data_IF_584691682578
#
_entry.id   IF_584691682578
#
_cell.length_a   1.000
_cell.length_b   1.000
_cell.length_c   1.000
_cell.angle_alpha   90.00
_cell.angle_beta   90.00
_cell.angle_gamma   90.00
#
_symmetry.space_group_name_H-M   'P 1'
#
loop_
_entity.id
_entity.type
_entity.pdbx_description
1 polymer ?
#
# COMPACT_ATOMS: atom_id res chain seq x y z
N UNK A 1 3.92 1.30 -0.31
CA UNK A 1 2.96 1.02 0.48
C UNK A 1 2.62 -0.78 0.20
N UNK A 2 2.27 -1.56 0.79
CA UNK A 2 1.68 -2.97 0.37
C UNK A 2 0.37 -3.14 1.58
N UNK A 3 -0.85 -3.21 0.78
CA UNK A 3 -1.95 -3.39 1.64
C UNK A 3 -2.48 -4.81 1.43
N UNK A 4 -2.53 -5.83 2.31
CA UNK A 4 -3.29 -7.20 1.81
C UNK A 4 -4.83 -7.00 2.33
N UNK A 5 -5.18 -7.13 1.43
CA UNK A 5 -6.83 -8.05 2.06
C UNK A 5 -7.38 -9.13 1.94
N UNK A 6 -7.51 -9.33 3.02
CA UNK A 6 -7.63 -10.86 3.71
C UNK A 6 -9.08 -11.69 3.32
N UNK A 7 -10.17 -10.75 2.83
CA UNK A 7 -11.21 -11.46 2.25
C UNK A 7 -10.76 -11.70 1.18
N UNK A 8 -9.92 -10.99 0.25
CA UNK A 8 -9.64 -11.26 -1.90
C UNK A 8 -8.09 -12.46 -1.79
N UNK A 9 -7.32 -12.27 -0.76
CA UNK A 9 -5.99 -12.54 -0.67
C UNK A 9 -5.38 -11.29 -1.71
N UNK A 10 -5.74 -10.50 -2.32
CA UNK A 10 -5.14 -9.19 -2.36
C UNK A 10 -4.09 -8.13 -2.07
N UNK A 11 -3.13 -8.46 -2.95
CA UNK A 11 -1.87 -7.09 -2.28
C UNK A 11 -1.99 -6.32 -3.00
N UNK A 12 -2.83 -4.98 -2.63
CA UNK A 12 -2.34 -3.68 -3.38
C UNK A 12 -0.95 -2.98 -3.41
N UNK A 13 -0.07 -3.02 -3.98
CA UNK A 13 0.79 -2.25 -4.24
C UNK A 13 1.05 -0.82 -4.43
N UNK A 14 1.42 0.47 -3.65
CA UNK A 14 1.00 2.07 -3.80
C UNK A 14 2.86 2.06 -4.13
N UNK A 15 3.07 3.19 -5.03
CA UNK A 15 4.11 3.35 -4.73
C UNK A 15 3.94 5.06 -5.19
N UNK A 16 4.71 6.36 -4.90
CA UNK A 16 4.46 7.37 -5.17
C UNK A 16 5.76 7.71 -5.84
N UNK A 17 6.36 7.10 -6.05
CA UNK A 17 7.60 7.47 -6.85
C UNK A 17 7.88 6.91 -8.59
N UNK A 18 6.85 6.44 -8.66
CA UNK A 18 6.87 5.70 -10.23
C UNK A 18 7.33 6.78 -11.16
N UNK A 19 8.41 6.74 -11.92
CA UNK A 19 8.25 7.04 -13.51
C UNK A 19 6.97 6.75 -14.43
N UNK A 20 6.52 8.08 -14.75
CA UNK A 20 5.49 8.01 -15.27
C UNK A 20 5.20 7.20 -16.61
N UNK A 21 6.20 6.81 -17.47
CA UNK A 21 6.47 5.72 -17.97
C UNK A 21 6.76 4.50 -17.94
N UNK A 22 6.90 3.92 -16.65
CA UNK A 22 7.32 2.65 -15.95
C UNK A 22 5.97 1.35 -15.18
N UNK A 23 5.44 1.14 -16.63
CA UNK A 23 4.33 -0.21 -16.40
C UNK A 23 5.25 -1.35 -16.09
N UNK A 24 5.55 -1.40 -14.92
CA UNK A 24 6.04 -2.75 -14.63
C UNK A 24 4.79 -3.97 -14.33
N UNK A 25 4.15 -4.15 -15.30
CA UNK A 25 3.46 -5.84 -14.99
C UNK A 25 4.31 -6.58 -14.05
N UNK A 26 4.50 -6.81 -12.82
CA UNK A 26 5.07 -8.03 -12.58
C UNK A 26 4.28 -8.59 -12.55
N UNK A 27 5.74 -9.64 -13.42
CA UNK A 27 5.33 -10.89 -14.16
C UNK A 27 5.31 -11.63 -12.44
N UNK A 28 4.00 -12.40 -11.82
CA UNK A 28 4.30 -13.24 -11.02
C UNK A 28 5.00 -13.98 -10.43
N UNK A 29 6.03 -14.47 -11.53
CA UNK A 29 7.15 -15.53 -11.58
C UNK A 29 8.25 -15.13 -10.47
N UNK A 30 8.49 -16.13 -9.79
CA UNK A 30 9.35 -16.04 -8.79
C UNK A 30 9.01 -15.62 -7.58
N UNK A 31 9.84 -13.89 -7.38
CA UNK A 31 10.01 -13.38 -6.30
C UNK A 31 8.68 -12.96 -5.76
N UNK A 32 7.64 -12.59 -6.14
CA UNK A 32 6.18 -12.39 -5.73
C UNK A 32 5.60 -13.60 -5.34
N UNK A 33 5.67 -14.60 -6.08
CA UNK A 33 5.21 -15.72 -5.24
C UNK A 33 6.35 -15.98 -4.00
N UNK A 34 7.70 -15.85 -4.01
CA UNK A 34 8.39 -16.52 -2.46
C UNK A 34 7.78 -15.51 -1.50
N UNK A 35 7.17 -13.93 -2.27
CA UNK A 35 6.66 -13.05 -1.08
C UNK A 35 5.19 -13.50 -0.34
N UNK A 36 4.33 -13.84 -1.45
CA UNK A 36 3.23 -14.47 -1.05
C UNK A 36 3.27 -15.75 -0.15
N UNK A 37 4.34 -16.64 -0.72
CA UNK A 37 4.76 -17.77 0.39
C UNK A 37 4.80 -17.40 1.95
N UNK A 38 5.74 -16.21 1.81
CA UNK A 38 6.09 -15.78 2.78
C UNK A 38 5.08 -15.18 3.85
N UNK A 39 3.77 -14.57 3.57
CA UNK A 39 2.70 -13.70 4.45
C UNK A 39 2.18 -15.09 4.59
N UNK A 40 1.82 -16.20 3.78
CA UNK A 40 1.15 -17.15 4.21
C UNK A 40 1.97 -17.93 5.71
N UNK A 41 3.30 -18.18 5.72
CA UNK A 41 4.14 -18.37 6.68
C UNK A 41 4.44 -17.51 8.21
N UNK A 42 3.83 -16.12 7.67
CA UNK A 42 4.15 -15.49 8.57
C UNK A 42 2.41 -15.56 9.32
N UNK A 43 1.47 -16.07 8.87
CA UNK A 43 -0.03 -15.73 9.65
C UNK A 43 -0.15 -17.49 10.20
N UNK A 44 0.41 -18.33 9.46
CA UNK A 44 0.84 -19.39 10.15
C UNK A 44 1.42 -19.23 11.44
N UNK A 45 2.24 -18.45 12.00
CA UNK A 45 3.46 -18.07 13.27
C UNK A 45 2.42 -17.45 13.99
N UNK A 46 1.58 -16.52 13.78
CA UNK A 46 0.83 -15.74 14.53
C UNK A 46 -1.25 -16.68 14.47
N UNK A 47 -0.79 -18.23 14.01
CA UNK A 47 -1.95 -18.99 14.65
C UNK A 47 -3.40 -18.36 13.82
N UNK A 48 -3.19 -17.44 12.67
CA UNK A 48 -4.32 -16.42 12.24
C UNK A 48 -5.45 -17.52 11.52
N UNK A 49 -5.42 -19.20 11.13
CA UNK A 49 -5.85 -20.05 10.32
C UNK A 49 -6.64 -20.71 11.29
N UNK A 50 -6.77 -20.43 12.62
CA UNK A 50 -7.71 -21.28 13.73
C UNK A 50 -9.34 -20.74 14.09
N UNK A 51 -9.40 -19.58 13.57
CA UNK A 51 -10.85 -18.70 13.66
C UNK A 51 -11.32 -19.21 12.53
N UNK A 52 -10.35 -20.15 11.56
CA UNK A 52 -11.39 -20.02 10.70
C UNK A 52 -11.55 -21.50 10.15
N UNK A 53 -12.63 -22.01 9.68
CA UNK A 53 -12.72 -23.37 8.77
C UNK A 53 -11.75 -24.08 8.15
N UNK A 54 -11.64 -25.63 8.66
CA UNK A 54 -10.74 -26.24 7.95
C UNK A 54 -10.19 -25.78 6.46
N UNK A 55 -9.75 -26.18 5.68
CA UNK A 55 -9.60 -25.88 4.39
C UNK A 55 -9.95 -24.44 3.91
N UNK A 56 -9.77 -22.90 4.71
CA UNK A 56 -9.58 -21.85 4.52
C UNK A 56 -8.06 -21.18 3.97
N UNK A 57 -7.64 -21.45 4.85
CA UNK A 57 -5.79 -21.41 4.04
C UNK A 57 -6.05 -22.06 2.87
N UNK A 58 -6.21 -23.27 2.03
CA UNK A 58 -5.77 -23.66 0.62
C UNK A 58 -6.83 -22.60 -0.36
N UNK A 59 -7.36 -21.76 0.01
CA UNK A 59 -7.81 -20.54 -0.84
C UNK A 59 -6.84 -19.67 -0.62
N UNK A 60 -5.96 -19.28 0.46
CA UNK A 60 -5.01 -18.33 0.35
C UNK A 60 -4.45 -18.48 -1.08
N UNK A 61 -4.36 -17.62 -2.03
CA UNK A 61 -3.27 -17.47 -2.94
C UNK A 61 -3.05 -16.01 -3.13
N UNK A 62 -1.90 -15.46 -2.82
CA UNK A 62 -1.95 -14.62 -2.59
C UNK A 62 -1.57 -13.44 -4.33
N UNK A 63 -2.69 -12.77 -4.67
CA UNK A 63 -2.18 -11.92 -5.79
C UNK A 63 -1.88 -10.60 -5.71
N UNK A 64 -0.59 -10.10 -6.16
CA UNK A 64 0.08 -8.70 -6.31
C UNK A 64 -0.86 -8.08 -7.40
N UNK A 65 -0.96 -6.78 -6.69
CA UNK A 65 -1.66 -5.83 -7.63
C UNK A 65 -1.18 -4.86 -7.37
N UNK A 66 -0.61 -3.85 -9.25
CA UNK A 66 0.09 -2.65 -9.14
C UNK A 66 -0.89 -1.70 -9.20
N UNK A 67 -0.97 -0.33 -8.07
CA UNK A 67 -1.96 0.39 -8.25
C UNK A 67 -1.56 1.64 -9.54
N UNK A 68 -1.47 1.48 -10.42
CA UNK A 68 -1.25 2.67 -11.11
C UNK A 68 -1.91 3.68 -11.27
N UNK A 69 -3.31 4.26 -10.94
CA UNK A 69 -3.65 5.49 -10.93
C UNK A 69 -3.24 5.94 -9.61
N UNK A 70 -2.43 5.43 -8.68
CA UNK A 70 -2.12 5.89 -7.38
C UNK A 70 -1.65 7.70 -7.52
N UNK A 71 -1.67 8.17 -6.42
CA UNK A 71 -0.80 9.54 -6.30
C UNK A 71 0.15 9.90 -6.41
N UNK A 72 1.15 10.42 -7.44
CA UNK A 72 2.19 10.11 -7.63
C UNK A 72 2.87 11.77 -6.89
N UNK A 73 4.09 11.53 -6.46
CA UNK A 73 5.24 12.55 -5.51
C UNK A 73 5.76 13.54 -6.71
N UNK A 74 6.18 14.60 -7.10
CA UNK A 74 6.52 15.54 -7.78
C UNK A 74 8.34 15.39 -7.69
N UNK A 75 9.00 14.80 -9.15
CA UNK A 75 10.01 14.05 -9.38
C UNK A 75 11.09 15.19 -9.38
N UNK A 76 10.52 16.86 -9.32
CA UNK A 76 11.45 17.70 -9.63
C UNK A 76 12.03 18.53 -8.09
N UNK A 77 10.88 18.29 -7.09
CA UNK A 77 11.28 19.27 -6.27
C UNK A 77 11.35 18.29 -4.78
N UNK A 78 10.32 17.54 -4.89
CA UNK A 78 9.74 16.60 -3.65
C UNK A 78 10.27 15.33 -3.61
N UNK A 79 12.01 15.29 -3.81
CA UNK A 79 12.82 13.80 -3.68
C UNK A 79 12.75 13.08 -2.26
N UNK A 80 11.99 13.65 -1.45
CA UNK A 80 11.13 13.26 0.36
C UNK A 80 10.36 13.45 0.77
N UNK A 81 9.32 13.33 -0.14
CA UNK A 81 7.54 12.62 0.03
C UNK A 81 7.25 11.51 -0.11
N UNK A 82 7.79 10.66 0.16
CA UNK A 82 7.66 9.45 -0.68
C UNK A 82 6.72 8.87 1.30
N UNK A 83 7.37 9.53 2.22
CA UNK A 83 6.54 8.76 3.82
C UNK A 83 5.28 9.40 4.04
N UNK A 84 5.14 11.19 3.46
CA UNK A 84 4.05 11.63 3.79
C UNK A 84 3.13 11.07 2.71
N UNK A 85 3.08 10.54 1.40
CA UNK A 85 2.02 10.04 0.41
C UNK A 85 2.25 8.15 0.75
N UNK A 86 2.76 7.61 1.43
CA UNK A 86 3.06 6.17 2.41
C UNK A 86 2.05 6.81 3.38
N UNK A 87 1.84 7.33 4.60
CA UNK A 87 0.62 8.18 5.27
C UNK A 87 -0.45 8.79 4.37
N UNK A 88 -0.52 9.60 3.81
CA UNK A 88 -1.98 9.77 2.54
C UNK A 88 -2.60 8.48 2.22
N UNK A 89 -1.19 7.64 1.61
CA UNK A 89 -2.38 6.06 1.38
C UNK A 89 -2.94 5.00 2.32
N UNK A 90 -1.99 5.16 3.14
CA UNK A 90 -2.66 4.65 4.65
C UNK A 90 -3.82 5.20 4.90
N UNK A 91 -3.89 6.36 4.86
CA UNK A 91 -5.29 7.03 5.83
C UNK A 91 -6.24 7.21 4.85
N UNK A 92 -6.31 6.82 3.53
CA UNK A 92 -7.12 6.66 2.36
C UNK A 92 -7.52 5.13 2.52
N UNK A 93 -6.78 4.78 2.26
CA UNK A 93 -7.37 3.07 2.47
C UNK A 93 -8.16 2.65 3.44
N UNK A 94 -7.34 3.11 4.99
CA UNK A 94 -8.32 2.73 6.59
C UNK A 94 -9.57 3.39 6.30
N UNK A 95 -9.92 4.75 5.88
CA UNK A 95 -11.16 5.25 5.60
C UNK A 95 -12.08 4.88 4.79
N UNK A 96 -11.20 3.71 3.80
CA UNK A 96 -12.29 3.20 2.82
C UNK A 96 -12.59 3.89 1.32
N UNK A 97 -12.00 5.49 1.52
CA UNK A 97 -11.54 5.92 0.19
C UNK A 97 -11.28 5.72 -0.84
N UNK A 98 -11.06 5.88 -2.03
CA UNK A 98 -10.32 6.02 -3.00
C UNK A 98 -9.09 6.34 -2.62
N UNK A 99 -7.71 5.70 -3.09
CA UNK A 99 -6.54 6.44 -2.87
C UNK A 99 -6.50 7.57 -4.45
N UNK A 100 -6.72 9.15 -3.78
CA UNK A 100 -6.41 10.19 -4.87
C UNK A 100 -6.76 10.91 -4.39
N UNK A 101 -5.93 11.87 -5.59
CA UNK A 101 -5.65 13.40 -4.89
C UNK A 101 -6.79 14.33 -5.51
N UNK A 102 -7.25 15.11 -5.09
CA UNK A 102 -8.06 16.43 -5.87
C UNK A 102 -7.47 17.49 -6.13
N UNK A 103 -6.14 17.43 -5.54
CA UNK A 103 -5.29 18.88 -5.94
C UNK A 103 -4.34 18.58 -6.70
N UNK A 104 -3.53 19.49 -7.17
CA UNK A 104 -2.16 19.78 -7.32
C UNK A 104 -1.24 18.65 -6.83
N UNK A 105 -0.51 17.70 -7.21
CA UNK A 105 0.49 16.88 -6.60
C UNK A 105 1.31 18.00 -6.12
N UNK A 106 1.80 19.16 -6.17
CA UNK A 106 2.40 19.53 -5.36
C UNK A 106 2.06 20.34 -3.95
N UNK A 107 1.18 20.88 -4.51
CA UNK A 107 0.03 20.92 -3.10
C UNK A 107 -0.07 20.34 -2.04
N UNK A 108 -0.21 18.96 -2.60
CA UNK A 108 -0.79 17.17 -2.23
C UNK A 108 0.24 17.06 -0.81
N UNK A 109 1.37 17.22 -1.17
CA UNK A 109 2.76 16.95 -0.11
C UNK A 109 2.65 18.21 0.96
N UNK A 110 2.48 19.66 0.70
CA UNK A 110 2.38 20.11 1.15
C UNK A 110 1.44 20.35 2.22
N UNK A 111 0.02 20.09 1.96
CA UNK A 111 -0.62 20.10 2.90
C UNK A 111 -0.66 18.98 3.60
N UNK A 112 -0.33 17.57 2.69
CA UNK A 112 -0.49 16.39 4.33
C UNK A 112 0.99 16.19 5.16
N UNK A 113 1.92 17.40 4.52
CA UNK A 113 3.21 17.17 5.70
C UNK A 113 2.41 18.21 7.16
N UNK A 114 1.83 19.15 6.86
CA UNK A 114 1.14 20.29 7.63
C UNK A 114 0.24 19.75 8.70
N UNK A 115 -0.82 18.64 8.03
CA UNK A 115 -1.74 17.95 8.88
C UNK A 115 -1.09 16.83 9.18
N UNK A 116 0.07 16.10 9.16
CA UNK A 116 0.71 15.06 9.96
C UNK A 116 1.63 15.40 11.13
N UNK A 117 2.16 16.75 10.35
CA UNK A 117 3.07 17.89 12.16
C UNK A 117 1.68 17.85 12.81
N UNK A 118 0.71 18.55 12.49
CA UNK A 118 -0.37 18.58 13.46
C UNK A 118 -0.47 18.22 14.29
N UNK A 119 -0.66 16.32 13.69
CA UNK A 119 -1.59 15.35 14.21
C UNK A 119 -0.40 14.84 15.42
N UNK A 120 1.25 14.95 15.05
CA UNK A 120 2.18 14.95 15.55
C UNK A 120 2.40 15.55 16.63
N UNK A 121 2.39 16.94 16.78
CA UNK A 121 2.53 18.00 17.43
C UNK A 121 1.19 18.22 18.80
N UNK A 122 0.17 17.92 18.34
CA UNK A 122 -1.26 18.18 19.07
C UNK A 122 -1.53 16.49 20.13
N UNK A 123 -0.59 15.79 19.47
CA UNK A 123 -0.58 14.40 20.47
C UNK A 123 0.78 14.67 21.80
N UNK A 124 1.43 15.31 21.77
CA UNK A 124 2.21 15.58 22.88
C UNK A 124 1.82 16.98 24.33
#
# INVERSE_FOLDING_TARGET
MAVLHLDTWKVDIYDSARPMDYFSKYLTGGEFKSFGDSIISELDAIEYWNDFPVGHKDKAKVEFIDVVDAPQQEYSLDRGDCGVFVCMFMEMTISGVPVKIFTARKDAGFLYRHKMTNIIWDTI
#
